data_IF_357130564740
#
_entry.id   IF_357130564740
#
_cell.length_a   1.000
_cell.length_b   1.000
_cell.length_c   1.000
_cell.angle_alpha   90.00
_cell.angle_beta   90.00
_cell.angle_gamma   90.00
#
_symmetry.space_group_name_H-M   'P 1'
#
loop_
_entity.id
_entity.type
_entity.pdbx_description
1 polymer ?
#
# COMPACT_ATOMS: atom_id res chain seq x y z
N UNK A 1 -10.77 -16.57 -39.45
CA UNK A 1 -11.62 -15.50 -39.16
C UNK A 1 -13.00 -16.07 -38.02
N UNK A 2 -12.83 -15.55 -37.09
CA UNK A 2 -13.28 -15.20 -36.07
C UNK A 2 -14.12 -14.30 -35.25
N UNK A 3 -15.65 -14.15 -36.19
CA UNK A 3 -16.51 -12.71 -35.86
C UNK A 3 -17.20 -13.03 -34.77
N UNK A 4 -17.00 -12.00 -33.22
CA UNK A 4 -17.93 -11.79 -32.79
C UNK A 4 -18.65 -13.23 -31.67
N UNK A 5 -17.76 -13.45 -30.97
CA UNK A 5 -18.65 -14.24 -29.13
C UNK A 5 -18.21 -13.10 -28.46
N UNK A 6 -19.49 -12.18 -28.32
CA UNK A 6 -19.65 -11.46 -27.17
C UNK A 6 -20.45 -12.28 -26.26
N UNK A 7 -20.00 -12.30 -25.04
CA UNK A 7 -20.47 -12.76 -23.97
C UNK A 7 -21.12 -12.42 -23.29
N UNK A 8 -22.92 -12.39 -23.24
CA UNK A 8 -23.58 -11.40 -22.09
C UNK A 8 -24.05 -12.17 -21.32
N UNK A 9 -24.47 -11.52 -20.22
CA UNK A 9 -25.21 -12.21 -18.93
C UNK A 9 -26.64 -12.49 -19.21
N UNK A 10 -26.80 -13.47 -19.13
CA UNK A 10 -28.08 -14.63 -19.37
C UNK A 10 -29.61 -13.73 -18.40
N UNK A 11 -28.65 -13.37 -17.11
CA UNK A 11 -29.74 -12.77 -16.77
C UNK A 11 -29.93 -11.27 -16.41
N UNK A 12 -29.22 -10.51 -16.85
CA UNK A 12 -29.41 -8.98 -17.62
C UNK A 12 -29.29 -8.60 -18.60
N UNK A 13 -28.87 -9.20 -19.91
CA UNK A 13 -28.38 -8.75 -21.20
C UNK A 13 -27.28 -7.80 -20.77
N UNK A 14 -26.61 -7.19 -20.25
CA UNK A 14 -25.31 -6.80 -19.77
C UNK A 14 -24.46 -7.36 -20.60
N UNK A 15 -23.29 -6.80 -21.65
CA UNK A 15 -22.24 -7.42 -21.75
C UNK A 15 -21.09 -7.44 -20.83
N UNK A 16 -20.79 -8.67 -20.89
CA UNK A 16 -19.30 -8.94 -19.88
C UNK A 16 -18.18 -9.21 -20.88
N UNK A 17 -17.00 -8.68 -20.82
CA UNK A 17 -15.80 -8.64 -21.33
C UNK A 17 -15.29 -10.18 -21.16
N UNK A 18 -15.34 -11.12 -21.45
CA UNK A 18 -14.74 -12.68 -21.06
C UNK A 18 -13.21 -12.53 -20.50
N UNK A 19 -12.07 -11.64 -20.92
CA UNK A 19 -11.04 -11.43 -20.51
C UNK A 19 -10.75 -9.80 -19.82
N UNK A 20 -11.76 -9.40 -19.13
CA UNK A 20 -10.98 -7.81 -18.73
C UNK A 20 -11.12 -8.33 -16.99
N UNK A 21 -11.32 -9.41 -16.51
CA UNK A 21 -11.56 -9.48 -14.91
C UNK A 21 -10.14 -10.35 -14.47
N UNK A 22 -9.28 -11.06 -15.35
CA UNK A 22 -8.20 -11.89 -15.44
C UNK A 22 -7.01 -11.52 -14.87
N UNK A 23 -6.88 -9.90 -15.54
CA UNK A 23 -5.56 -8.70 -15.03
C UNK A 23 -5.80 -8.36 -13.95
N UNK A 24 -6.91 -8.27 -12.87
CA UNK A 24 -7.19 -7.45 -12.05
C UNK A 24 -6.73 -8.45 -10.85
N UNK A 25 -7.38 -9.27 -10.12
CA UNK A 25 -6.84 -10.68 -9.54
C UNK A 25 -5.31 -11.20 -9.44
N UNK A 26 -4.91 -11.35 -10.64
CA UNK A 26 -3.27 -11.51 -10.66
C UNK A 26 -2.14 -10.70 -10.18
N UNK A 27 -2.37 -9.59 -10.33
CA UNK A 27 -1.52 -8.36 -10.63
C UNK A 27 -0.90 -8.08 -8.97
N UNK A 28 -1.95 -8.61 -7.90
CA UNK A 28 -1.42 -7.85 -6.42
C UNK A 28 -0.77 -9.22 -5.65
N UNK A 29 -1.33 -10.14 -6.19
CA UNK A 29 -0.51 -11.43 -5.45
C UNK A 29 0.83 -11.71 -5.92
N UNK A 30 0.83 -11.62 -7.41
CA UNK A 30 2.42 -12.05 -8.16
C UNK A 30 3.11 -11.22 -7.56
N UNK A 31 2.77 -9.76 -7.74
CA UNK A 31 4.30 -8.46 -7.34
C UNK A 31 4.25 -9.15 -5.37
N UNK A 32 3.37 -9.54 -4.76
CA UNK A 32 3.68 -9.61 -3.40
C UNK A 32 4.69 -10.74 -3.10
N UNK A 33 4.25 -11.88 -4.02
CA UNK A 33 5.15 -13.36 -4.29
C UNK A 33 6.53 -12.82 -4.62
N UNK A 34 7.21 -11.98 -5.69
CA UNK A 34 8.11 -11.37 -6.17
C UNK A 34 8.71 -10.93 -5.13
N UNK A 35 8.51 -10.08 -4.63
CA UNK A 35 8.73 -9.01 -3.16
C UNK A 35 9.52 -10.24 -2.65
N UNK A 36 9.00 -10.85 -1.79
CA UNK A 36 9.07 -12.02 -0.47
C UNK A 36 10.11 -13.01 -1.10
N UNK A 37 9.85 -13.37 -2.52
CA UNK A 37 11.01 -14.47 -3.15
C UNK A 37 11.92 -13.77 -3.27
N UNK A 38 12.64 -12.35 -3.59
CA UNK A 38 13.64 -11.17 -3.54
C UNK A 38 14.52 -11.21 -2.50
N UNK A 39 13.26 -11.28 -0.85
CA UNK A 39 13.95 -11.38 -0.13
C UNK A 39 14.28 -12.58 0.53
N UNK A 40 14.02 -13.60 0.43
CA UNK A 40 13.93 -15.15 0.51
C UNK A 40 15.25 -15.31 -0.28
N UNK A 41 15.57 -15.36 -1.81
CA UNK A 41 16.90 -15.39 -2.46
C UNK A 41 18.00 -14.49 -2.31
N UNK A 42 17.75 -13.05 -1.77
CA UNK A 42 18.33 -12.54 -1.16
C UNK A 42 19.35 -12.47 -0.17
N UNK A 43 18.40 -12.98 1.13
CA UNK A 43 18.47 -13.54 2.21
C UNK A 43 19.71 -15.21 2.11
N UNK A 44 19.13 -15.82 0.91
CA UNK A 44 20.23 -17.15 0.88
C UNK A 44 21.38 -16.38 0.39
N UNK A 45 21.38 -15.77 -0.66
CA UNK A 45 22.60 -15.31 -1.63
C UNK A 45 23.56 -14.36 -0.51
N UNK A 46 23.30 -13.94 0.57
CA UNK A 46 23.60 -13.18 1.72
C UNK A 46 24.37 -13.93 2.71
N UNK A 47 23.81 -15.41 2.84
CA UNK A 47 23.96 -16.21 4.25
C UNK A 47 25.35 -17.50 3.56
N UNK A 48 24.73 -17.75 2.13
CA UNK A 48 25.79 -18.55 1.51
C UNK A 48 26.81 -17.83 0.60
N UNK A 49 26.84 -16.74 0.02
CA UNK A 49 28.10 -16.19 -0.21
C UNK A 49 29.29 -15.79 1.07
N UNK A 50 28.34 -15.28 2.42
CA UNK A 50 28.84 -14.93 3.90
C UNK A 50 29.70 -15.98 4.20
N UNK A 51 29.31 -17.18 4.33
CA UNK A 51 29.55 -18.45 4.45
C UNK A 51 30.76 -18.94 3.28
N UNK A 52 30.30 -18.80 2.63
CA UNK A 52 31.88 -19.09 1.56
C UNK A 52 33.21 -18.51 1.95
N UNK A 53 32.72 -17.45 1.41
CA UNK A 53 33.58 -16.12 1.77
C UNK A 53 34.90 -16.57 3.05
N UNK A 54 33.86 -16.60 4.20
CA UNK A 54 33.98 -16.62 5.34
C UNK A 54 35.14 -18.24 5.56
N UNK A 55 34.90 -19.77 4.89
CA UNK A 55 35.26 -20.90 4.47
C UNK A 55 36.58 -20.57 3.83
N UNK A 56 36.55 -19.53 2.94
CA UNK A 56 37.94 -19.46 2.02
C UNK A 56 38.88 -18.57 2.47
N UNK A 57 38.23 -17.70 3.47
CA UNK A 57 39.37 -16.66 4.21
C UNK A 57 40.32 -17.96 5.25
N UNK A 58 39.44 -18.62 5.61
CA UNK A 58 39.64 -19.60 6.79
C UNK A 58 40.77 -20.87 6.19
N UNK A 59 40.42 -21.23 5.04
CA UNK A 59 41.22 -22.51 4.41
C UNK A 59 42.79 -21.64 3.87
N UNK A 60 42.48 -20.40 2.96
CA UNK A 60 43.73 -19.94 2.73
C UNK A 60 44.58 -19.02 3.78
N UNK A 61 44.09 -19.05 5.28
CA UNK A 61 45.05 -18.33 5.89
C UNK A 61 45.43 -19.98 6.98
N UNK A 62 45.03 -21.08 6.95
CA UNK A 62 45.62 -22.13 7.16
C UNK A 62 46.67 -22.39 6.38
N UNK A 63 46.47 -22.50 4.80
CA UNK A 63 47.41 -22.55 3.69
C UNK A 63 48.59 -22.42 3.64
N UNK A 64 48.73 -21.25 3.67
CA UNK A 64 50.13 -20.31 3.38
C UNK A 64 49.75 -19.13 4.58
N UNK A 65 50.80 -19.25 5.78
CA UNK A 65 51.50 -18.92 6.82
C UNK A 65 51.67 -17.87 6.62
N UNK A 66 51.24 -16.98 5.81
CA UNK A 66 52.50 -15.73 4.79
C UNK A 66 51.81 -14.51 4.42
N UNK A 67 52.27 -13.19 4.83
CA UNK A 67 51.74 -11.83 4.83
C UNK A 67 50.78 -11.55 3.53
N UNK A 68 49.54 -11.64 4.29
CA UNK A 68 48.85 -10.62 3.57
C UNK A 68 47.90 -11.12 2.21
N UNK A 69 48.59 -12.15 1.45
CA UNK A 69 47.50 -12.89 0.18
C UNK A 69 46.48 -13.45 0.40
N UNK A 70 45.92 -14.05 1.63
CA UNK A 70 44.58 -14.74 1.84
C UNK A 70 43.89 -13.37 1.68
N UNK A 71 44.19 -12.59 2.81
CA UNK A 71 43.25 -11.48 3.39
C UNK A 71 42.91 -10.50 1.14
N UNK A 72 43.95 -10.43 0.35
CA UNK A 72 43.72 -9.90 -0.91
C UNK A 72 42.58 -10.78 -1.64
N UNK A 73 43.13 -11.77 -1.78
CA UNK A 73 42.12 -12.39 -2.76
C UNK A 73 40.73 -12.85 -1.80
N UNK A 74 40.45 -13.22 -0.22
CA UNK A 74 39.27 -13.63 0.30
C UNK A 74 38.07 -12.20 0.17
N UNK A 75 39.53 -11.08 1.08
CA UNK A 75 38.31 -9.78 0.52
C UNK A 75 38.21 -9.26 -0.85
N UNK A 76 38.62 -9.62 -1.94
CA UNK A 76 38.13 -9.67 -3.32
C UNK A 76 37.11 -10.19 -3.71
N UNK A 77 36.88 -11.45 -2.94
CA UNK A 77 35.78 -12.10 -3.31
C UNK A 77 34.48 -12.07 -2.14
N UNK A 78 34.77 -10.97 -0.84
CA UNK A 78 34.01 -11.17 -0.38
C UNK A 78 33.33 -9.54 -0.56
N UNK A 79 34.68 -8.52 -0.91
CA UNK A 79 33.76 -7.39 -1.54
C UNK A 79 32.73 -7.50 -2.68
N UNK A 80 33.14 -8.49 -3.66
CA UNK A 80 32.00 -9.12 -4.86
C UNK A 80 30.66 -9.08 -4.05
N UNK A 81 31.18 -10.20 -3.47
CA UNK A 81 29.67 -10.37 -2.66
C UNK A 81 28.70 -9.70 -2.07
N UNK A 82 29.30 -8.39 -1.29
CA UNK A 82 28.66 -7.66 -0.29
C UNK A 82 28.01 -6.66 -0.98
N UNK A 83 28.81 -6.37 -2.36
CA UNK A 83 28.23 -5.41 -3.40
C UNK A 83 26.95 -6.10 -4.20
N UNK A 84 27.42 -7.42 -4.92
CA UNK A 84 26.01 -8.30 -4.86
C UNK A 84 24.67 -7.82 -4.23
N UNK A 85 25.23 -8.47 -2.90
CA UNK A 85 24.20 -9.08 -1.60
C UNK A 85 23.51 -7.67 -1.71
N UNK A 86 24.22 -6.20 -1.61
CA UNK A 86 24.16 -5.07 -1.16
C UNK A 86 23.10 -4.60 -2.16
N UNK A 87 23.57 -4.61 -3.48
CA UNK A 87 22.25 -4.01 -5.00
C UNK A 87 21.25 -5.29 -4.90
N UNK A 88 21.19 -6.21 -4.37
CA UNK A 88 19.73 -6.98 -4.34
C UNK A 88 19.17 -6.48 -3.41
N UNK A 89 19.37 -6.70 -2.45
CA UNK A 89 18.69 -6.06 -0.93
C UNK A 89 18.30 -4.76 -1.14
N UNK A 90 18.66 -3.89 -1.83
CA UNK A 90 18.35 -2.24 -2.29
C UNK A 90 17.38 -2.27 -3.34
N UNK A 91 17.67 -3.70 -4.38
CA UNK A 91 16.77 -3.72 -5.85
C UNK A 91 15.49 -4.18 -5.30
N UNK A 92 15.15 -5.02 -4.31
CA UNK A 92 14.53 -5.66 -3.72
C UNK A 92 13.45 -4.94 -2.92
N UNK A 93 13.90 -3.62 -2.47
CA UNK A 93 13.43 -2.91 -1.76
C UNK A 93 12.53 -1.94 -2.40
N UNK A 94 13.22 -1.61 -3.76
CA UNK A 94 12.36 -0.51 -5.10
C UNK A 94 11.43 -1.34 -5.37
N UNK A 95 11.55 -2.67 -5.53
CA UNK A 95 10.74 -3.57 -6.28
C UNK A 95 9.53 -3.54 -5.76
N UNK A 96 9.45 -3.86 -4.24
CA UNK A 96 8.31 -3.93 -3.39
C UNK A 96 7.29 -2.84 -3.22
N UNK A 97 8.37 -1.56 -3.04
CA UNK A 97 7.51 -0.60 -3.71
C UNK A 97 6.72 -0.26 -4.60
N UNK A 98 7.29 -0.67 -5.72
CA UNK A 98 6.50 -0.58 -7.24
C UNK A 98 5.21 -1.62 -6.99
N UNK A 99 5.76 -2.98 -6.26
CA UNK A 99 4.42 -3.58 -6.26
C UNK A 99 3.33 -3.29 -5.16
N UNK A 100 3.69 -2.54 -3.92
CA UNK A 100 2.19 -1.95 -3.44
C UNK A 100 1.87 -1.01 -4.48
N UNK A 101 2.48 -0.18 -4.64
CA UNK A 101 1.60 1.36 -5.49
C UNK A 101 1.13 0.52 -6.42
N UNK A 102 1.18 -0.37 -7.46
CA UNK A 102 0.63 -1.26 -8.10
C UNK A 102 -0.67 -1.92 -7.94
N UNK A 103 -0.38 -2.63 -6.93
CA UNK A 103 -1.34 -3.46 -5.75
C UNK A 103 -2.72 -2.52 -5.31
N UNK A 104 -2.35 -1.18 -4.69
CA UNK A 104 -2.87 0.01 -4.48
C UNK A 104 -3.64 0.52 -5.54
N UNK A 105 -3.28 0.94 -6.53
CA UNK A 105 -3.86 1.35 -7.69
C UNK A 105 -5.05 0.11 -8.26
N UNK A 106 -4.54 -0.79 -8.52
CA UNK A 106 -5.60 -2.64 -8.60
C UNK A 106 -6.79 -2.15 -7.90
N UNK A 107 -6.48 -1.84 -6.75
CA UNK A 107 -7.68 -2.03 -5.35
C UNK A 107 -8.64 -0.43 -5.72
N UNK A 108 -8.39 0.47 -5.87
CA UNK A 108 -8.96 1.43 -6.42
C UNK A 108 -9.69 1.56 -7.53
N UNK A 109 -9.34 0.58 -8.57
CA UNK A 109 -9.81 0.49 -9.49
C UNK A 109 -11.11 -0.11 -9.47
N UNK A 110 -11.36 -1.45 -8.62
CA UNK A 110 -11.49 -2.45 -8.05
C UNK A 110 -13.27 -1.68 -6.97
N UNK A 111 -12.54 -0.28 -6.18
CA UNK A 111 -13.41 0.11 -5.71
C UNK A 111 -14.39 0.77 -6.19
N UNK A 112 -13.50 1.46 -7.22
CA UNK A 112 -14.58 2.05 -8.51
C UNK A 112 -15.29 1.30 -9.18
N UNK A 113 -15.17 0.72 -8.99
CA UNK A 113 -15.82 -0.75 -10.08
C UNK A 113 -17.29 -0.88 -9.21
N UNK A 114 -17.17 -1.29 -7.72
CA UNK A 114 -18.37 -1.43 -6.73
C UNK A 114 -19.36 -0.27 -6.52
N UNK A 115 -18.47 1.01 -6.53
CA UNK A 115 -19.24 2.66 -6.33
C UNK A 115 -20.15 2.34 -7.36
N UNK A 116 -19.68 2.07 -8.88
CA UNK A 116 -20.40 2.34 -9.90
C UNK A 116 -21.65 1.77 -9.82
N UNK A 117 -21.43 -0.29 -9.14
CA UNK A 117 -22.46 -0.77 -8.99
C UNK A 117 -23.64 -0.98 -8.08
N UNK A 118 -23.10 0.37 -6.83
CA UNK A 118 -24.12 0.73 -5.63
C UNK A 118 -24.08 2.23 -5.90
N UNK A 119 -24.30 2.88 -6.97
CA UNK A 119 -24.89 4.13 -7.43
C UNK A 119 -24.11 5.24 -6.42
N UNK A 120 -23.08 4.89 -5.82
CA UNK A 120 -22.31 6.09 -5.91
C UNK A 120 -21.72 6.22 -4.35
N UNK A 121 -22.26 5.14 -2.97
CA UNK A 121 -22.34 5.13 -1.90
C UNK A 121 -21.96 4.50 -1.53
N UNK A 122 -21.09 4.30 -0.59
CA UNK A 122 -19.75 2.86 -0.11
C UNK A 122 -19.97 3.38 1.07
N UNK A 123 -20.02 1.80 2.18
CA UNK A 123 -19.43 1.86 2.86
C UNK A 123 -18.02 1.11 3.58
N UNK A 124 -17.01 1.61 5.04
CA UNK A 124 -16.06 0.19 4.63
C UNK A 124 -16.45 -0.81 4.68
N UNK A 125 -17.06 -1.22 5.28
CA UNK A 125 -17.95 -2.73 5.70
C UNK A 125 -18.24 -3.32 4.47
N UNK A 126 -19.02 -2.36 3.62
CA UNK A 126 -19.14 -2.99 2.19
C UNK A 126 -17.74 -3.08 1.17
N UNK A 127 -17.01 -2.50 1.29
CA UNK A 127 -15.53 -2.89 0.51
C UNK A 127 -15.10 -3.68 1.38
N UNK A 128 -14.96 -3.89 2.29
CA UNK A 128 -14.26 -5.31 2.83
C UNK A 128 -14.88 -6.35 2.77
N UNK A 129 -16.01 -6.32 2.79
CA UNK A 129 -16.67 -7.74 2.23
C UNK A 129 -16.44 -7.78 0.93
N UNK A 130 -16.81 -7.47 -0.15
CA UNK A 130 -16.43 -7.66 -1.54
C UNK A 130 -14.79 -7.77 -1.89
N UNK A 131 -14.05 -6.96 -1.17
CA UNK A 131 -12.59 -7.22 -1.60
C UNK A 131 -11.74 -7.74 -0.48
N UNK A 132 -12.58 -8.86 0.39
CA UNK A 132 -11.98 -9.88 1.41
C UNK A 132 -10.98 -8.99 2.37
N UNK A 133 -10.66 -7.66 2.61
CA UNK A 133 -9.86 -7.09 3.01
C UNK A 133 -10.45 -6.56 4.63
N UNK A 134 -9.63 -6.34 5.56
CA UNK A 134 -9.88 -6.31 7.39
C UNK A 134 -10.88 -5.27 7.19
N UNK A 135 -11.54 -4.76 8.03
CA UNK A 135 -12.35 -3.31 7.89
C UNK A 135 -11.23 -2.55 7.89
N UNK A 136 -10.40 -2.18 8.56
CA UNK A 136 -9.33 -1.17 9.18
C UNK A 136 -8.51 -0.57 8.00
N UNK A 137 -8.69 -2.09 7.02
CA UNK A 137 -7.56 -1.60 5.85
C UNK A 137 -8.84 -1.18 4.62
N UNK A 138 -9.68 -1.29 4.64
CA UNK A 138 -10.94 -0.85 3.92
C UNK A 138 -11.24 0.79 4.24
N UNK A 139 -11.15 0.79 5.70
CA UNK A 139 -11.61 2.23 6.06
C UNK A 139 -10.56 3.65 5.34
N UNK A 140 -9.17 2.27 6.18
CA UNK A 140 -7.97 3.44 5.95
C UNK A 140 -7.56 3.73 4.07
N UNK A 141 -7.97 2.85 2.98
CA UNK A 141 -8.28 3.00 1.43
C UNK A 141 -8.80 3.62 1.38
N UNK A 142 -10.28 4.01 2.12
CA UNK A 142 -11.54 4.67 1.74
C UNK A 142 -11.05 6.25 2.39
N UNK A 143 -10.37 6.63 3.29
CA UNK A 143 -9.65 7.79 3.93
C UNK A 143 -8.83 8.31 3.30
N UNK A 144 -7.96 7.46 2.50
CA UNK A 144 -6.94 7.95 1.92
C UNK A 144 -7.15 8.25 0.52
N UNK A 145 -8.43 7.93 -0.14
CA UNK A 145 -9.55 8.37 -1.17
C UNK A 145 -9.78 9.59 -1.01
N UNK A 146 -10.74 10.02 0.15
CA UNK A 146 -11.20 10.84 0.40
C UNK A 146 -9.94 12.00 0.52
N UNK A 147 -8.42 11.88 1.15
CA UNK A 147 -7.76 13.36 0.93
C UNK A 147 -7.26 13.75 -0.39
N UNK A 148 -7.73 12.87 -1.56
CA UNK A 148 -6.65 13.25 -2.64
C UNK A 148 -8.23 13.65 -3.55
N UNK A 149 -7.67 15.09 -4.14
CA UNK A 149 -8.86 16.05 -4.42
C UNK A 149 -9.01 15.48 -6.12
N UNK A 150 -8.40 14.92 -6.80
CA UNK A 150 -8.12 14.34 -7.89
C UNK A 150 -9.26 12.95 -8.03
N UNK A 151 -9.59 12.05 -6.98
CA UNK A 151 -10.26 10.81 -7.03
C UNK A 151 -11.80 11.29 -6.54
N UNK A 152 -12.17 12.47 -6.29
CA UNK A 152 -13.57 12.61 -6.07
C UNK A 152 -14.57 12.14 -5.18
N UNK A 153 -13.96 11.92 -4.22
CA UNK A 153 -14.74 10.99 -3.05
C UNK A 153 -15.02 11.90 -2.15
N UNK A 154 -16.19 11.77 -1.23
CA UNK A 154 -16.76 12.59 -0.66
C UNK A 154 -17.32 11.66 0.60
N UNK A 155 -16.62 12.51 2.00
CA UNK A 155 -17.17 11.93 2.93
C UNK A 155 -18.56 12.43 3.57
N UNK A 156 -19.66 11.58 4.18
CA UNK A 156 -20.89 12.09 5.15
C UNK A 156 -20.87 11.23 5.93
N UNK A 157 -21.96 11.57 7.00
CA UNK A 157 -21.91 11.29 8.07
C UNK A 157 -23.76 10.57 8.09
N UNK A 158 -24.64 9.21 8.41
CA UNK A 158 -25.56 9.46 8.23
C UNK A 158 -25.85 9.60 9.77
N UNK A 159 -27.35 9.59 9.66
CA UNK A 159 -28.49 9.34 10.85
C UNK A 159 -28.13 8.63 11.67
N UNK A 160 -27.32 7.73 11.40
CA UNK A 160 -27.20 6.44 12.71
C UNK A 160 -25.35 6.94 12.93
N UNK A 161 -24.41 7.51 12.60
CA UNK A 161 -23.52 7.73 12.81
C UNK A 161 -22.25 6.89 12.19
N UNK A 162 -23.10 5.91 10.96
CA UNK A 162 -21.71 5.32 9.88
C UNK A 162 -21.38 6.60 8.88
N UNK A 163 -20.39 5.98 8.40
CA UNK A 163 -19.35 7.07 7.68
C UNK A 163 -19.66 6.41 6.23
N UNK A 164 -20.28 6.92 5.42
CA UNK A 164 -20.51 6.86 4.12
C UNK A 164 -19.66 8.08 3.48
N UNK A 165 -19.35 6.86 2.14
CA UNK A 165 -18.79 7.74 0.87
C UNK A 165 -18.96 7.93 -0.37
N UNK A 166 -19.17 8.65 -0.41
CA UNK A 166 -19.53 8.94 -1.63
C UNK A 166 -18.76 8.95 -3.14
N UNK A 167 -18.84 8.73 -4.02
CA UNK A 167 -18.04 8.66 -5.70
C UNK A 167 -18.81 9.50 -6.60
N UNK A 168 -17.85 10.03 -7.39
CA UNK A 168 -18.75 10.65 -8.42
C UNK A 168 -20.26 11.72 -8.04
N UNK A 169 -20.10 12.04 -6.88
CA UNK A 169 -21.33 12.66 -6.66
C UNK A 169 -20.92 14.78 -6.42
N UNK A 170 -21.35 15.07 -7.32
CA UNK A 170 -21.05 16.73 -7.34
C UNK A 170 -21.51 17.16 -5.46
N UNK A 171 -22.49 16.54 -4.82
CA UNK A 171 -22.32 16.81 -3.68
C UNK A 171 -21.03 16.60 -2.44
N UNK A 172 -20.65 15.75 -2.72
CA UNK A 172 -19.33 15.38 -2.31
C UNK A 172 -18.15 16.59 -2.45
N UNK A 173 -18.11 17.32 -3.96
CA UNK A 173 -17.64 18.51 -3.62
C UNK A 173 -17.90 19.31 -3.26
N UNK A 174 -18.80 19.47 -2.66
CA UNK A 174 -19.66 20.91 -1.80
C UNK A 174 -19.26 21.01 -0.41
N UNK A 175 -18.81 19.89 -0.06
CA UNK A 175 -18.15 20.32 1.37
C UNK A 175 -16.59 20.62 1.25
N UNK A 176 -15.70 20.24 0.34
CA UNK A 176 -14.38 21.01 0.56
C UNK A 176 -14.54 22.33 0.55
N UNK A 177 -13.73 22.78 1.60
CA UNK A 177 -14.21 24.11 1.95
C UNK A 177 -12.40 24.52 1.57
N UNK A 178 -12.00 24.65 0.79
CA UNK A 178 -10.67 25.11 0.36
C UNK A 178 -10.41 26.15 1.15
N UNK A 179 -9.39 26.10 2.10
CA UNK A 179 -8.66 27.00 2.97
C UNK A 179 -8.37 28.43 2.48
N UNK A 180 -7.72 28.36 1.09
CA UNK A 180 -7.64 29.79 0.48
C UNK A 180 -9.21 30.71 0.02
N UNK A 181 -10.00 30.25 0.36
CA UNK A 181 -11.27 30.71 -0.73
C UNK A 181 -12.30 31.14 0.89
N UNK A 182 -12.17 30.67 2.06
CA UNK A 182 -12.31 31.39 3.52
C UNK A 182 -12.14 32.59 3.72
N UNK A 183 -11.08 32.88 3.34
CA UNK A 183 -10.45 34.62 4.00
C UNK A 183 -9.74 34.84 5.27
N UNK A 184 -9.68 33.21 5.93
CA UNK A 184 -8.90 32.91 6.83
C UNK A 184 -7.44 33.04 6.96
N UNK A 185 -7.00 34.36 7.53
CA UNK A 185 -5.13 34.00 7.58
C UNK A 185 -4.99 33.14 7.92
N UNK A 186 -4.15 32.05 8.16
CA UNK A 186 -3.57 30.64 8.79
C UNK A 186 -3.03 31.39 10.31
N UNK A 187 -2.35 32.50 10.07
CA UNK A 187 -1.36 33.14 11.03
C UNK A 187 -2.41 33.92 12.06
N UNK A 188 -4.03 34.29 11.84
CA UNK A 188 -4.69 34.84 12.58
C UNK A 188 -5.24 33.70 13.56
N UNK A 189 -5.97 32.78 12.99
CA UNK A 189 -6.12 31.91 13.47
C UNK A 189 -5.20 31.11 14.31
N UNK A 190 -4.13 30.87 13.88
CA UNK A 190 -3.19 30.36 14.96
C UNK A 190 -2.74 31.42 16.60
N UNK A 191 -2.99 32.69 16.50
CA UNK A 191 -2.67 33.40 17.24
C UNK A 191 -3.85 33.67 18.26
N UNK A 192 -5.26 33.36 17.50
CA UNK A 192 -7.00 32.86 18.36
C UNK A 192 -6.81 31.83 18.90
N UNK A 193 -6.43 30.57 18.45
CA UNK A 193 -6.09 29.29 19.12
C UNK A 193 -5.15 28.92 20.47
N UNK A 194 -4.16 29.97 20.12
CA UNK A 194 -3.05 30.39 21.19
C UNK A 194 -3.97 30.87 22.58
N UNK A 195 -4.84 31.66 22.15
CA UNK A 195 -5.77 32.38 23.34
C UNK A 195 -6.51 31.57 23.70
N UNK A 196 -7.02 29.94 22.98
CA UNK A 196 -7.97 29.23 23.75
C UNK A 196 -7.15 28.28 24.66
N UNK A 197 -7.37 28.97 25.60
CA UNK A 197 -6.90 27.77 27.20
C UNK A 197 -8.07 26.76 26.84
N UNK A 198 -7.98 25.73 26.26
CA UNK A 198 -8.06 24.26 26.55
C UNK A 198 -8.54 24.03 27.90
N UNK A 199 -9.71 23.52 28.67
CA UNK A 199 -9.95 23.04 29.91
C UNK A 199 -8.76 21.58 29.76
N UNK A 200 -8.15 21.47 31.03
CA UNK A 200 -7.54 20.70 31.64
C UNK A 200 -8.42 19.45 31.04
N UNK A 201 -8.09 18.11 30.41
CA UNK A 201 -8.70 17.11 30.14
C UNK A 201 -9.57 16.54 31.37
N UNK A 202 -11.01 16.93 31.13
CA UNK A 202 -11.82 16.04 31.95
C UNK A 202 -11.59 14.50 32.10
N UNK A 203 -10.62 14.06 33.42
CA UNK A 203 -10.49 12.58 33.84
C UNK A 203 -11.92 12.08 34.02
N UNK A 204 -12.48 11.51 33.03
CA UNK A 204 -13.61 10.67 33.27
C UNK A 204 -13.34 9.38 34.13
N UNK A 205 -13.69 9.31 35.28
CA UNK A 205 -13.59 8.41 36.11
C UNK A 205 -14.02 7.29 35.42
N UNK A 206 -13.41 5.89 34.62
CA UNK A 206 -13.87 4.84 34.53
C UNK A 206 -14.34 3.56 35.78
N UNK A 207 -15.56 4.16 35.96
CA UNK A 207 -16.51 3.03 37.10
C UNK A 207 -16.23 1.73 36.31
N UNK A 208 -15.58 0.82 36.87
CA UNK A 208 -15.55 -0.54 36.40
C UNK A 208 -16.79 -0.71 36.99
N UNK A 209 -18.11 -0.48 36.72
CA UNK A 209 -19.19 -1.90 37.24
C UNK A 209 -18.43 -3.20 36.95
N UNK A 210 -18.82 -4.19 38.20
CA UNK A 210 -18.36 -4.98 38.83
C UNK A 210 -20.02 -5.99 38.96
#
# INVERSE_FOLDING_TARGET
MLRGMEAFCTACGRRRLPFAQEALNLKGKSAKAGGTAARVLGMVVWIFGLFLAALLAVTFQVLVPGWGLGFAVGGTIGFVTLLLGAFLFFGGRKLGQIGDASATEAQIKAIRGLARQRRGVLTAGDVARHLDLPRQRADALLTDLARHPDQDVGVEIDDHGEVLFLFDNPEARRWRIRVEASGLDADEFAAEASQIELPARVEVPLEREA
#
